data_IF_459114387680
#
_entry.id   IF_459114387680
#
_cell.length_a   1.000
_cell.length_b   1.000
_cell.length_c   1.000
_cell.angle_alpha   90.00
_cell.angle_beta   90.00
_cell.angle_gamma   90.00
#
_symmetry.space_group_name_H-M   'P 1'
#
loop_
_entity.id
_entity.type
_entity.pdbx_description
1 polymer ?
#
# COMPACT_ATOMS: atom_id res chain seq x y z
N UNK A 1 -42.52 -50.62 -27.85
CA UNK A 1 -42.61 -49.50 -28.54
C UNK A 1 -42.52 -48.38 -27.71
N UNK A 2 -43.36 -48.10 -26.67
CA UNK A 2 -43.46 -47.06 -26.23
C UNK A 2 -42.00 -46.34 -25.09
N UNK A 3 -41.55 -47.78 -24.84
CA UNK A 3 -40.32 -47.65 -23.70
C UNK A 3 -39.06 -46.80 -24.64
N UNK A 4 -38.81 -47.16 -25.96
CA UNK A 4 -37.45 -47.27 -26.68
C UNK A 4 -38.13 -45.50 -27.12
N UNK A 5 -39.27 -44.93 -27.27
CA UNK A 5 -39.46 -43.50 -27.34
C UNK A 5 -39.01 -42.57 -26.15
N UNK A 6 -39.20 -42.52 -25.26
CA UNK A 6 -38.63 -42.17 -24.16
C UNK A 6 -37.26 -42.01 -23.44
N UNK A 7 -36.78 -43.10 -23.88
CA UNK A 7 -35.18 -43.25 -23.85
C UNK A 7 -34.63 -42.15 -24.81
N UNK A 8 -34.99 -42.30 -26.26
CA UNK A 8 -34.45 -41.26 -27.66
C UNK A 8 -34.89 -40.13 -27.23
N UNK A 9 -35.53 -40.33 -26.68
CA UNK A 9 -36.13 -38.30 -26.12
C UNK A 9 -35.46 -37.75 -25.21
N UNK A 10 -35.35 -38.40 -24.25
CA UNK A 10 -34.19 -38.45 -23.33
C UNK A 10 -32.77 -37.83 -23.55
N UNK A 11 -32.33 -38.32 -24.51
CA UNK A 11 -30.65 -38.60 -25.00
C UNK A 11 -30.74 -37.10 -25.96
N UNK A 12 -31.79 -36.83 -26.68
CA UNK A 12 -32.16 -35.58 -27.23
C UNK A 12 -32.25 -34.49 -26.79
N UNK A 13 -32.85 -34.81 -25.88
CA UNK A 13 -33.03 -33.08 -24.54
C UNK A 13 -31.62 -33.16 -23.78
N UNK A 14 -30.88 -34.38 -23.33
CA UNK A 14 -29.55 -33.80 -22.97
C UNK A 14 -28.48 -33.33 -23.73
N UNK A 15 -28.04 -34.19 -25.85
CA UNK A 15 -27.32 -33.16 -26.25
C UNK A 15 -28.26 -32.03 -26.75
N UNK A 16 -29.14 -31.24 -26.39
CA UNK A 16 -29.44 -30.04 -26.94
C UNK A 16 -29.12 -28.92 -26.05
N UNK A 17 -28.92 -29.65 -24.75
CA UNK A 17 -28.57 -29.05 -23.25
C UNK A 17 -27.32 -28.61 -23.20
N UNK A 18 -26.33 -29.61 -23.84
CA UNK A 18 -24.58 -29.48 -24.14
C UNK A 18 -24.81 -28.74 -25.26
N UNK A 19 -24.99 -28.40 -25.92
CA UNK A 19 -25.37 -27.74 -27.16
C UNK A 19 -25.75 -26.00 -27.06
N UNK A 20 -26.77 -25.98 -26.45
CA UNK A 20 -27.18 -24.58 -26.04
C UNK A 20 -26.12 -23.71 -25.05
N UNK A 21 -25.48 -24.55 -24.27
CA UNK A 21 -24.52 -24.11 -23.31
C UNK A 21 -22.78 -23.88 -23.77
N UNK A 22 -22.88 -23.61 -25.19
CA UNK A 22 -21.47 -23.37 -25.71
C UNK A 22 -21.68 -22.30 -26.44
N UNK A 23 -23.09 -22.16 -26.81
CA UNK A 23 -23.64 -21.14 -27.65
C UNK A 23 -23.35 -19.43 -26.91
N UNK A 24 -24.11 -19.51 -25.39
CA UNK A 24 -23.90 -18.22 -24.17
C UNK A 24 -22.51 -17.75 -24.36
N UNK A 25 -21.41 -18.76 -24.56
CA UNK A 25 -20.43 -18.50 -23.55
C UNK A 25 -19.62 -17.33 -25.01
N UNK A 26 -20.00 -16.25 -25.40
CA UNK A 26 -19.55 -15.02 -26.04
C UNK A 26 -20.18 -13.65 -26.02
N UNK A 27 -20.52 -13.12 -25.34
CA UNK A 27 -20.42 -11.92 -24.93
C UNK A 27 -19.61 -11.74 -23.87
N UNK A 28 -17.98 -11.28 -24.14
CA UNK A 28 -17.33 -10.80 -23.21
C UNK A 28 -18.20 -9.69 -22.30
N UNK A 29 -18.49 -10.10 -20.72
CA UNK A 29 -19.37 -9.43 -19.64
C UNK A 29 -18.65 -8.18 -19.69
N UNK A 30 -18.79 -6.76 -20.45
CA UNK A 30 -18.43 -5.59 -20.14
C UNK A 30 -17.56 -5.24 -19.04
N UNK A 31 -18.01 -5.46 -18.15
CA UNK A 31 -17.27 -5.35 -16.60
C UNK A 31 -17.42 -7.21 -15.80
N UNK A 32 -16.55 -7.10 -14.78
CA UNK A 32 -16.37 -8.61 -13.77
C UNK A 32 -17.51 -8.30 -13.18
N UNK A 33 -17.60 -9.65 -12.85
CA UNK A 33 -18.70 -9.60 -11.95
C UNK A 33 -18.22 -9.36 -9.99
N UNK A 34 -19.43 -8.67 -8.92
CA UNK A 34 -18.82 -8.23 -8.03
C UNK A 34 -18.71 -9.23 -7.05
N UNK A 35 -17.54 -9.66 -6.54
CA UNK A 35 -17.41 -10.60 -5.31
C UNK A 35 -17.57 -9.56 -3.83
N UNK A 36 -18.38 -9.87 -3.25
CA UNK A 36 -18.82 -9.63 -1.81
C UNK A 36 -17.89 -10.12 -0.46
N UNK A 37 -17.82 -9.29 0.29
CA UNK A 37 -17.27 -9.77 1.50
C UNK A 37 -15.76 -9.94 1.67
N UNK A 38 -15.30 -8.79 1.03
CA UNK A 38 -13.94 -8.62 1.34
C UNK A 38 -13.56 -6.85 2.18
N UNK A 39 -13.01 -6.77 2.70
CA UNK A 39 -12.58 -5.03 3.06
C UNK A 39 -12.10 -4.35 2.29
N UNK A 40 -12.93 -2.91 2.41
CA UNK A 40 -11.87 -1.79 0.75
C UNK A 40 -10.84 -1.58 1.45
N UNK A 41 -9.63 -1.73 0.97
CA UNK A 41 -8.22 -1.93 1.51
C UNK A 41 -8.53 -0.38 0.60
N UNK A 42 -7.69 1.04 2.16
CA UNK A 42 -7.56 2.07 1.72
C UNK A 42 -6.02 2.47 2.84
N UNK A 43 -5.47 3.15 2.12
CA UNK A 43 -4.40 4.15 2.53
C UNK A 43 -4.93 5.25 3.86
N UNK A 44 -5.60 5.26 5.04
CA UNK A 44 -6.01 6.17 5.89
C UNK A 44 -4.79 7.65 6.34
N UNK A 45 -4.41 8.96 5.34
CA UNK A 45 -4.03 9.32 5.92
C UNK A 45 -4.73 10.04 7.22
N UNK A 46 -3.92 10.14 8.08
CA UNK A 46 -4.06 10.68 9.52
C UNK A 46 -3.13 11.86 10.03
N UNK A 47 -2.11 12.05 9.25
CA UNK A 47 -1.25 12.76 9.79
C UNK A 47 -1.95 13.93 10.21
N UNK A 48 -1.55 14.39 11.69
CA UNK A 48 -1.72 15.74 12.32
C UNK A 48 -3.53 15.27 13.09
N UNK A 49 -3.66 14.19 12.90
CA UNK A 49 -5.42 14.25 13.18
C UNK A 49 -5.17 13.77 14.45
N UNK A 50 -5.91 13.71 15.75
CA UNK A 50 -5.89 13.68 16.77
C UNK A 50 -6.55 12.16 16.93
N UNK A 51 -5.47 11.18 17.49
CA UNK A 51 -6.09 9.48 17.76
C UNK A 51 -6.11 9.26 19.28
N UNK A 52 -7.88 8.73 19.70
CA UNK A 52 -7.74 8.36 21.20
C UNK A 52 -7.17 7.22 21.48
N UNK A 53 -6.12 7.38 21.97
CA UNK A 53 -6.24 5.83 22.63
C UNK A 53 -6.60 5.40 24.35
N UNK A 54 -7.41 4.08 24.27
CA UNK A 54 -7.62 4.18 25.70
C UNK A 54 -7.13 3.10 25.93
N UNK A 55 -6.51 2.84 27.50
CA UNK A 55 -5.81 1.68 27.68
C UNK A 55 -3.77 1.96 27.58
N UNK A 56 -3.16 1.18 27.69
CA UNK A 56 -1.55 1.69 28.00
C UNK A 56 -1.09 0.30 27.90
N UNK A 57 -1.65 -0.70 28.05
CA UNK A 57 -0.82 -2.33 27.80
C UNK A 57 -0.24 -2.55 26.19
N UNK A 58 0.03 -3.72 26.10
CA UNK A 58 0.58 -4.22 24.90
C UNK A 58 0.17 -3.97 23.46
N UNK A 59 -1.54 -4.27 23.48
CA UNK A 59 -1.89 -3.96 22.26
C UNK A 59 -2.35 -2.32 22.14
N UNK A 60 -2.09 -1.93 23.25
CA UNK A 60 -2.52 -0.28 22.53
C UNK A 60 -0.54 0.16 21.89
N UNK A 61 0.15 0.04 22.80
CA UNK A 61 1.89 -0.13 22.08
C UNK A 61 2.03 -0.23 20.86
N UNK A 62 1.40 -1.37 20.32
CA UNK A 62 1.35 -1.58 19.08
C UNK A 62 0.61 -0.61 18.18
N UNK A 63 -0.51 0.01 18.60
CA UNK A 63 -2.08 0.61 18.31
C UNK A 63 -1.00 2.16 17.65
N UNK A 64 -0.16 2.53 18.96
CA UNK A 64 0.28 3.76 18.90
C UNK A 64 1.60 4.08 18.26
N UNK A 65 1.99 2.71 18.21
CA UNK A 65 3.49 2.72 17.13
C UNK A 65 2.72 3.28 15.80
N UNK A 66 2.41 2.89 15.31
CA UNK A 66 1.34 2.45 13.86
C UNK A 66 0.72 4.15 13.96
N UNK A 67 0.08 4.41 14.83
CA UNK A 67 -0.16 6.03 14.61
C UNK A 67 1.13 7.27 14.45
N UNK A 68 1.98 7.11 15.75
CA UNK A 68 2.96 7.73 15.21
C UNK A 68 3.75 7.87 13.87
N UNK A 69 3.62 6.50 13.28
CA UNK A 69 4.49 6.24 12.42
C UNK A 69 3.71 6.74 10.84
N UNK A 70 2.82 6.91 11.24
CA UNK A 70 1.38 7.80 10.47
C UNK A 70 1.05 9.48 10.76
N UNK A 71 2.01 10.21 11.57
CA UNK A 71 2.38 11.09 11.84
C UNK A 71 0.84 11.60 12.81
N UNK A 72 0.15 11.34 13.05
CA UNK A 72 -0.85 11.16 13.98
C UNK A 72 -0.83 11.87 15.82
N UNK A 73 -1.46 12.76 15.97
CA UNK A 73 -1.57 13.21 17.24
C UNK A 73 -2.26 12.50 18.59
N UNK A 74 -1.74 11.29 18.83
CA UNK A 74 -1.84 10.76 19.80
C UNK A 74 -1.93 10.82 21.24
N UNK A 75 -3.05 10.57 21.99
CA UNK A 75 -3.37 11.16 23.03
C UNK A 75 -3.62 9.35 24.14
N UNK A 76 -3.32 9.29 24.71
CA UNK A 76 -3.20 7.78 25.52
C UNK A 76 -3.83 8.23 27.03
N UNK A 77 -4.96 7.23 27.28
CA UNK A 77 -5.85 7.13 28.41
C UNK A 77 -5.64 6.21 29.21
N UNK A 78 -5.07 6.16 30.49
CA UNK A 78 -4.84 5.08 31.13
C UNK A 78 -4.30 5.55 32.54
N UNK A 79 -4.98 4.81 33.90
CA UNK A 79 -3.79 4.86 34.99
C UNK A 79 -2.38 4.55 34.73
N UNK A 80 -1.51 5.21 35.19
CA UNK A 80 0.38 4.94 35.07
C UNK A 80 0.47 3.84 35.56
N UNK A 81 0.05 3.13 36.35
CA UNK A 81 0.01 1.41 36.62
C UNK A 81 -0.31 0.71 35.00
N UNK A 82 -1.25 1.26 34.60
CA UNK A 82 -1.52 0.28 33.30
C UNK A 82 -0.33 0.51 31.78
N UNK A 83 0.55 1.18 31.94
CA UNK A 83 1.29 1.72 30.59
C UNK A 83 2.35 0.65 30.81
N UNK A 84 2.44 -0.19 29.57
CA UNK A 84 3.62 -1.03 29.37
C UNK A 84 5.13 -0.20 29.22
N UNK A 85 5.96 -0.85 29.11
CA UNK A 85 7.43 -0.18 29.12
C UNK A 85 7.21 0.59 27.58
N UNK A 86 6.80 0.28 26.85
CA UNK A 86 6.52 0.84 25.50
C UNK A 86 5.96 2.16 25.38
N UNK A 87 4.75 1.99 26.47
CA UNK A 87 4.19 3.43 26.09
C UNK A 87 4.46 4.10 27.15
N UNK A 88 5.00 3.67 28.39
CA UNK A 88 6.22 4.61 29.00
C UNK A 88 7.03 5.86 28.30
N UNK A 89 7.86 4.62 27.70
CA UNK A 89 9.21 5.51 26.78
C UNK A 89 8.28 6.31 26.08
N UNK A 90 7.25 5.94 25.23
CA UNK A 90 6.92 6.81 24.44
C UNK A 90 6.29 8.43 24.98
N UNK A 91 5.86 8.31 26.23
CA UNK A 91 5.56 9.56 27.44
C UNK A 91 6.28 10.27 27.50
N UNK A 92 7.29 9.60 28.29
CA UNK A 92 8.74 9.98 28.69
C UNK A 92 9.29 11.24 27.39
N UNK A 93 9.06 10.72 26.55
CA UNK A 93 10.15 11.10 25.34
C UNK A 93 9.33 11.78 24.78
N UNK A 94 8.06 12.46 25.35
CA UNK A 94 6.98 13.52 24.79
C UNK A 94 6.52 13.15 23.00
N UNK A 95 6.50 11.89 23.12
CA UNK A 95 5.86 11.20 21.71
C UNK A 95 4.10 11.31 21.90
N UNK A 96 3.88 10.98 22.88
CA UNK A 96 2.55 11.07 23.13
C UNK A 96 2.31 12.04 24.36
N UNK A 97 0.46 12.16 24.09
CA UNK A 97 0.12 12.68 25.49
C UNK A 97 -0.04 11.77 26.27
N UNK A 98 -0.57 11.75 27.49
CA UNK A 98 -0.87 10.97 28.66
C UNK A 98 -1.66 11.59 29.52
N UNK A 99 -2.82 10.73 29.57
CA UNK A 99 -4.33 11.54 30.64
C UNK A 99 -4.23 10.08 32.00
N UNK A 100 -3.61 10.81 33.07
CA UNK A 100 -3.44 9.61 34.38
C UNK A 100 -4.24 9.44 34.63
N UNK A 101 -6.03 8.86 33.89
CA UNK A 101 -6.95 8.70 34.72
C UNK A 101 -8.09 7.40 33.74
N UNK A 102 -8.93 7.00 34.03
CA UNK A 102 -9.91 6.49 33.58
C UNK A 102 -10.31 7.09 32.59
N UNK A 103 -11.07 6.36 31.71
CA UNK A 103 -11.69 7.48 30.45
C UNK A 103 -12.53 7.86 30.89
N UNK A 104 -13.23 8.83 30.20
CA UNK A 104 -14.71 9.89 30.57
C UNK A 104 -14.88 10.34 29.24
N UNK A 105 -16.62 10.34 28.84
CA UNK A 105 -16.85 10.52 27.75
C UNK A 105 -16.58 11.85 26.72
N UNK A 106 -16.19 12.56 27.71
CA UNK A 106 -15.51 13.93 27.53
C UNK A 106 -13.76 14.19 26.40
N UNK A 107 -13.28 12.48 26.52
CA UNK A 107 -12.04 12.42 26.16
C UNK A 107 -12.29 12.41 24.70
N UNK A 108 -13.44 11.98 23.99
CA UNK A 108 -14.04 11.86 22.70
C UNK A 108 -13.73 13.63 21.96
N UNK A 109 -14.52 14.61 22.89
CA UNK A 109 -13.92 15.55 22.26
C UNK A 109 -13.12 16.13 21.32
N UNK A 110 -13.51 15.91 20.17
CA UNK A 110 -12.36 16.59 19.43
C UNK A 110 -11.33 15.34 18.46
N UNK A 111 -11.82 13.92 19.17
CA UNK A 111 -11.01 13.10 18.52
C UNK A 111 -11.25 12.61 17.19
N UNK A 112 -10.44 12.56 15.92
CA UNK A 112 -10.61 11.86 15.10
C UNK A 112 -10.78 10.23 14.76
N UNK A 113 -10.44 9.61 15.47
CA UNK A 113 -10.48 7.85 16.20
C UNK A 113 -9.66 7.67 17.06
N UNK A 114 -10.69 6.53 17.39
CA UNK A 114 -10.58 5.82 18.45
C UNK A 114 -10.44 4.63 18.91
N UNK A 115 -8.94 4.28 19.41
CA UNK A 115 -8.53 2.49 19.52
C UNK A 115 -8.71 2.44 21.00
N UNK A 116 -9.36 1.27 20.84
CA UNK A 116 -9.78 0.96 22.90
C UNK A 116 -8.98 -0.47 22.58
N UNK A 117 -7.61 -0.75 24.05
CA UNK A 117 -7.14 -1.45 23.74
C UNK A 117 -7.03 -2.11 25.66
N UNK A 118 -8.46 -2.03 26.13
CA UNK A 118 -8.67 -2.28 27.87
C UNK A 118 -9.13 -3.70 27.45
N UNK A 119 -8.96 -4.58 28.89
CA UNK A 119 -9.90 -6.28 29.27
C UNK A 119 -11.23 -5.50 29.75
N UNK A 120 -11.70 -4.61 29.72
CA UNK A 120 -13.10 -4.82 30.06
C UNK A 120 -13.69 -4.88 28.71
N UNK A 121 -14.46 -5.50 28.10
CA UNK A 121 -15.97 -5.53 27.49
C UNK A 121 -16.95 -4.79 27.43
N UNK A 122 -17.14 -4.63 28.56
CA UNK A 122 -18.66 -3.74 29.07
C UNK A 122 -17.89 -2.41 28.60
N UNK A 123 -17.00 -2.18 29.43
CA UNK A 123 -16.31 -0.72 28.85
C UNK A 123 -16.36 -0.17 27.47
N UNK A 124 -15.67 -1.24 27.32
CA UNK A 124 -15.41 -1.22 25.67
C UNK A 124 -16.51 -1.05 24.71
N UNK A 125 -17.51 -2.03 25.08
CA UNK A 125 -18.67 -1.82 23.94
C UNK A 125 -19.25 -0.01 24.59
N UNK A 126 -18.98 0.24 25.56
CA UNK A 126 -19.81 1.23 26.05
C UNK A 126 -19.29 2.73 24.92
N UNK A 127 -17.97 2.46 25.19
CA UNK A 127 -17.25 3.49 24.12
C UNK A 127 -16.93 3.57 23.01
N UNK A 128 -17.41 2.11 22.79
CA UNK A 128 -17.81 2.06 21.27
C UNK A 128 -19.08 2.63 20.56
N UNK A 129 -20.25 2.61 21.41
CA UNK A 129 -21.22 3.21 21.40
C UNK A 129 -21.28 4.64 21.48
N UNK A 130 -20.74 5.23 22.38
CA UNK A 130 -20.70 6.52 22.20
C UNK A 130 -19.83 7.03 21.07
N UNK A 131 -18.61 6.29 20.81
CA UNK A 131 -18.26 6.80 19.25
C UNK A 131 -18.79 6.82 18.04
N UNK A 132 -19.72 5.48 17.98
CA UNK A 132 -20.97 5.82 17.09
C UNK A 132 -22.31 6.67 17.07
N UNK A 133 -22.46 7.31 18.07
CA UNK A 133 -23.11 8.41 18.71
C UNK A 133 -22.68 9.58 17.67
N UNK A 134 -21.12 10.09 18.22
CA UNK A 134 -20.33 10.89 17.43
C UNK A 134 -19.61 11.33 16.20
N UNK A 135 -20.41 9.49 15.26
CA UNK A 135 -19.82 9.30 14.02
C UNK A 135 -18.11 9.24 14.38
N UNK A 136 -17.80 8.90 14.87
CA UNK A 136 -16.13 9.16 15.25
C UNK A 136 -15.51 7.34 14.91
N UNK A 137 -14.69 7.24 14.06
CA UNK A 137 -14.52 5.75 13.88
C UNK A 137 -13.68 4.77 14.35
N UNK A 138 -14.45 3.66 15.53
CA UNK A 138 -13.58 2.87 16.18
C UNK A 138 -13.05 1.86 15.98
N UNK A 139 -11.83 1.64 16.94
CA UNK A 139 -11.29 0.06 16.57
C UNK A 139 -11.23 -0.67 18.18
N UNK A 140 -12.12 -1.33 18.31
CA UNK A 140 -12.42 -2.12 19.70
C UNK A 140 -10.92 -3.35 19.62
N UNK A 141 -10.19 -3.92 20.25
CA UNK A 141 -9.44 -4.66 20.13
C UNK A 141 -10.48 -6.08 20.86
N UNK A 142 -9.95 -7.21 19.61
CA UNK A 142 -10.61 -8.20 19.60
C UNK A 142 -11.90 -8.54 19.88
N UNK A 143 -12.37 -7.62 19.65
CA UNK A 143 -13.99 -7.33 19.36
C UNK A 143 -14.48 -7.03 17.84
N UNK A 144 -14.60 -7.63 16.78
CA UNK A 144 -14.47 -7.59 14.94
C UNK A 144 -15.93 -6.58 14.91
N UNK A 145 -17.00 -6.96 15.70
CA UNK A 145 -18.26 -6.72 15.49
C UNK A 145 -18.65 -4.79 15.70
N UNK A 146 -17.89 -4.78 16.78
CA UNK A 146 -17.86 -3.44 17.35
C UNK A 146 -16.21 -2.63 16.42
N UNK A 147 -16.08 -3.07 14.98
CA UNK A 147 -14.88 -2.42 14.73
C UNK A 147 -14.87 -2.13 13.08
N UNK A 148 -15.01 -0.41 13.45
CA UNK A 148 -15.20 0.24 11.96
C UNK A 148 -14.47 -0.31 10.64
N UNK A 149 -12.92 0.05 11.33
CA UNK A 149 -12.00 -0.78 10.47
C UNK A 149 -10.85 -1.76 11.28
N UNK A 150 -9.85 -2.91 10.36
CA UNK A 150 -9.46 -3.73 10.92
C UNK A 150 -8.06 -3.20 11.11
N UNK A 151 -6.49 -3.09 11.67
CA UNK A 151 -5.56 -3.53 11.23
C UNK A 151 -5.25 -4.83 10.48
N UNK A 152 -4.38 -4.52 9.56
CA UNK A 152 -3.92 -5.37 9.11
C UNK A 152 -2.49 -5.90 9.14
N UNK A 153 -1.58 -7.14 8.48
CA UNK A 153 -0.37 -6.96 8.95
C UNK A 153 0.32 -6.18 7.67
N UNK A 154 1.19 -5.19 8.37
CA UNK A 154 2.21 -4.67 7.51
C UNK A 154 3.89 -5.02 7.07
N UNK A 155 4.13 -4.89 6.04
CA UNK A 155 5.05 -4.47 5.85
C UNK A 155 5.58 -2.98 5.68
N UNK A 156 6.80 -2.28 6.02
CA UNK A 156 7.13 -0.80 5.71
C UNK A 156 8.23 -1.10 5.36
N UNK A 157 9.50 0.12 4.36
CA UNK A 157 10.03 0.09 4.01
C UNK A 157 10.18 1.14 3.15
N UNK A 158 10.50 2.01 4.13
CA UNK A 158 10.59 3.89 3.73
C UNK A 158 9.58 4.03 3.18
N UNK A 159 9.21 5.02 2.09
CA UNK A 159 7.41 5.38 1.99
C UNK A 159 6.78 4.10 1.24
N UNK A 160 7.63 2.62 0.93
CA UNK A 160 6.42 1.59 0.75
C UNK A 160 5.76 0.97 2.30
N UNK A 161 4.60 0.46 1.64
CA UNK A 161 3.53 0.26 2.47
C UNK A 161 2.97 -1.05 1.99
N UNK A 162 2.96 -2.08 2.50
CA UNK A 162 2.70 -3.48 2.10
C UNK A 162 1.59 -4.13 3.33
N UNK A 163 0.02 -3.93 2.52
CA UNK A 163 -0.59 -4.49 3.52
C UNK A 163 -1.39 -6.24 3.05
N UNK A 164 -1.34 -7.06 4.55
CA UNK A 164 -2.28 -8.26 4.28
C UNK A 164 -3.39 -8.09 4.97
N UNK A 165 -4.33 -8.58 4.44
CA UNK A 165 -5.83 -8.67 5.12
C UNK A 165 -6.19 -9.61 5.42
N UNK A 166 -6.69 -10.30 5.79
CA UNK A 166 -7.50 -11.83 5.85
C UNK A 166 -9.37 -11.43 6.73
N UNK A 167 -10.16 -10.35 6.32
CA UNK A 167 -10.85 -9.69 6.67
C UNK A 167 -10.90 -10.55 8.23
N UNK A 168 -10.10 -10.74 9.33
CA UNK A 168 -9.90 -10.94 10.53
C UNK A 168 -10.24 -13.03 10.38
N UNK A 169 -10.15 -13.40 9.38
CA UNK A 169 -10.00 -14.64 9.57
C UNK A 169 -8.78 -15.30 9.94
N UNK A 170 -7.30 -14.93 9.68
CA UNK A 170 -6.53 -15.28 10.02
C UNK A 170 -5.20 -14.39 10.05
N UNK A 171 -5.04 -14.00 11.22
CA UNK A 171 -3.76 -13.41 11.60
C UNK A 171 -2.76 -13.72 11.50
N UNK A 172 -2.75 -14.76 12.00
CA UNK A 172 -1.08 -15.63 12.27
C UNK A 172 -0.85 -15.78 10.31
N UNK A 173 -1.75 -16.14 9.60
CA UNK A 173 -1.53 -16.62 8.21
C UNK A 173 -1.11 -15.55 7.57
N UNK A 174 -1.58 -14.01 7.80
CA UNK A 174 -1.17 -12.81 7.12
C UNK A 174 0.29 -12.98 7.52
N UNK A 175 0.55 -13.16 8.59
CA UNK A 175 1.92 -12.53 9.10
C UNK A 175 2.90 -12.78 8.51
N UNK A 176 2.37 -14.69 8.21
CA UNK A 176 3.33 -15.16 7.42
C UNK A 176 3.44 -15.30 6.08
N UNK A 177 2.24 -14.66 5.13
CA UNK A 177 1.99 -13.84 3.69
C UNK A 177 2.57 -12.98 3.51
N UNK A 178 2.72 -11.73 4.50
CA UNK A 178 4.05 -10.42 4.62
C UNK A 178 4.85 -10.84 4.74
N UNK A 179 5.41 -11.81 5.49
CA UNK A 179 7.08 -12.27 5.58
C UNK A 179 7.25 -12.57 4.34
N UNK A 180 6.30 -13.43 3.47
CA UNK A 180 6.87 -14.09 2.10
C UNK A 180 7.05 -13.11 1.44
N UNK A 181 6.20 -12.50 0.99
CA UNK A 181 6.12 -10.92 0.15
C UNK A 181 7.46 -9.97 0.51
N UNK A 182 7.79 -9.57 2.00
CA UNK A 182 8.94 -8.85 2.22
C UNK A 182 10.02 -9.49 2.15
N UNK A 183 10.25 -11.25 2.05
CA UNK A 183 11.35 -11.62 1.49
C UNK A 183 11.76 -11.28 0.05
N UNK A 184 10.32 -11.47 -0.62
CA UNK A 184 10.24 -11.29 -2.10
C UNK A 184 11.20 -9.66 -2.69
N UNK A 185 11.24 -9.14 -1.75
CA UNK A 185 11.19 -7.42 -2.14
C UNK A 185 12.91 -7.05 -2.14
N UNK A 186 14.13 -6.78 -3.26
CA UNK A 186 15.15 -5.80 -2.81
C UNK A 186 15.61 -5.61 -1.22
N UNK A 187 16.59 -5.54 -0.87
CA UNK A 187 17.05 -4.58 0.14
C UNK A 187 17.07 -3.40 -0.36
N UNK A 188 16.33 -2.80 0.83
CA UNK A 188 16.14 -1.16 0.84
C UNK A 188 15.05 -0.65 -0.47
N UNK A 189 14.24 -1.42 -0.83
CA UNK A 189 13.01 -1.28 -1.76
C UNK A 189 12.51 0.11 -1.64
N UNK A 190 12.49 0.52 -0.05
CA UNK A 190 11.78 2.02 -0.15
C UNK A 190 12.72 2.47 -0.94
N UNK A 191 13.94 3.14 -1.19
CA UNK A 191 15.10 3.83 -1.68
C UNK A 191 14.31 3.67 -3.69
N UNK A 192 14.35 2.84 -3.90
CA UNK A 192 13.45 2.85 -5.70
C UNK A 192 12.29 3.83 -5.56
N UNK A 193 11.95 3.67 -4.34
CA UNK A 193 10.15 4.41 -4.61
C UNK A 193 11.14 6.09 -4.46
N UNK A 194 11.95 6.01 -3.80
CA UNK A 194 12.42 7.68 -3.12
C UNK A 194 13.15 8.12 -4.32
N UNK A 195 13.67 7.22 -5.17
CA UNK A 195 14.53 7.51 -6.22
C UNK A 195 13.58 8.14 -7.56
N UNK A 196 12.43 7.20 -7.81
CA UNK A 196 11.26 7.49 -8.64
C UNK A 196 11.24 9.36 -8.45
N UNK A 197 10.77 9.45 -7.01
CA UNK A 197 9.92 10.45 -6.51
C UNK A 197 10.94 11.77 -6.98
N UNK A 198 12.44 11.16 -6.70
CA UNK A 198 13.20 12.37 -6.75
C UNK A 198 13.49 12.94 -8.17
N UNK A 199 13.22 11.71 -9.36
CA UNK A 199 13.81 11.87 -10.67
C UNK A 199 12.02 12.49 -11.19
N UNK A 200 10.94 11.97 -10.78
CA UNK A 200 10.07 12.88 -10.89
C UNK A 200 9.76 14.14 -11.04
N UNK A 201 10.68 15.03 -9.61
CA UNK A 201 10.56 16.36 -8.98
C UNK A 201 12.00 16.78 -9.80
N UNK A 202 12.93 16.18 -10.10
CA UNK A 202 13.84 16.84 -11.40
C UNK A 202 13.46 17.18 -12.24
N UNK A 203 12.62 15.75 -12.79
CA UNK A 203 12.23 16.23 -14.94
C UNK A 203 11.05 17.31 -14.42
N UNK A 204 10.22 17.58 -13.91
CA UNK A 204 9.03 18.45 -13.51
C UNK A 204 10.02 20.53 -13.36
N UNK A 205 11.23 20.49 -12.90
CA UNK A 205 12.23 21.77 -13.24
C UNK A 205 12.66 21.59 -14.54
N UNK A 206 13.21 20.45 -15.16
CA UNK A 206 13.42 20.72 -16.55
C UNK A 206 12.47 21.42 -17.97
N UNK A 207 11.28 20.57 -17.13
CA UNK A 207 10.12 20.41 -18.23
C UNK A 207 9.36 20.87 -16.96
N UNK A 208 8.94 22.05 -16.88
CA UNK A 208 7.81 22.92 -15.99
C UNK A 208 6.47 22.91 -16.46
N UNK A 209 6.12 23.46 -18.00
CA UNK A 209 5.11 23.15 -18.45
C UNK A 209 4.25 22.87 -18.38
N UNK A 210 2.67 22.52 -18.19
CA UNK A 210 2.14 22.03 -18.64
C UNK A 210 1.57 20.67 -19.07
N UNK A 211 1.53 21.62 -20.67
CA UNK A 211 1.87 20.74 -21.58
C UNK A 211 2.39 19.84 -21.92
N UNK A 212 3.75 19.24 -20.97
CA UNK A 212 4.86 18.72 -21.06
C UNK A 212 4.43 17.37 -20.71
N UNK A 213 3.44 17.30 -19.53
CA UNK A 213 2.47 16.77 -18.56
C UNK A 213 2.47 15.05 -19.38
N UNK A 214 2.02 14.88 -20.53
CA UNK A 214 2.10 13.44 -20.99
C UNK A 214 3.08 13.12 -21.57
N UNK A 215 3.89 13.85 -21.76
CA UNK A 215 5.57 13.32 -22.38
C UNK A 215 6.31 12.95 -21.06
N UNK A 216 6.06 13.67 -20.52
CA UNK A 216 7.07 13.40 -18.75
C UNK A 216 6.33 12.28 -18.36
N UNK A 217 5.14 12.04 -18.06
CA UNK A 217 4.49 10.24 -17.63
C UNK A 217 4.99 9.29 -18.56
N UNK A 218 5.23 9.77 -19.86
CA UNK A 218 5.20 8.68 -21.02
C UNK A 218 6.75 8.09 -20.64
N UNK A 219 7.24 8.92 -20.42
CA UNK A 219 9.09 8.68 -20.46
C UNK A 219 9.14 8.46 -19.03
N UNK A 220 9.01 8.31 -17.98
CA UNK A 220 8.77 8.13 -16.48
C UNK A 220 8.07 6.43 -16.61
N UNK A 221 6.85 6.07 -17.42
CA UNK A 221 6.68 4.81 -17.69
C UNK A 221 7.67 4.04 -18.59
N UNK A 222 8.40 4.58 -19.09
CA UNK A 222 9.50 4.07 -19.83
C UNK A 222 10.61 3.82 -19.13
N UNK A 223 10.89 4.73 -18.04
CA UNK A 223 11.97 4.67 -17.32
C UNK A 223 11.60 3.13 -16.01
N UNK A 224 10.12 3.48 -15.87
CA UNK A 224 9.87 2.56 -14.59
C UNK A 224 9.73 1.10 -15.33
N UNK A 225 9.91 0.69 -16.60
CA UNK A 225 9.43 -1.08 -17.14
C UNK A 225 11.27 -1.38 -17.60
N UNK A 226 12.02 0.07 -17.72
CA UNK A 226 13.55 -0.08 -18.21
C UNK A 226 13.91 -0.94 -17.45
N UNK A 227 13.94 -0.45 -16.46
CA UNK A 227 15.57 -0.90 -14.74
C UNK A 227 14.24 -1.55 -14.15
N UNK A 228 14.75 -3.04 -13.42
CA UNK A 228 14.76 -3.91 -12.23
C UNK A 228 14.73 -2.87 -10.84
N UNK A 229 13.99 -3.26 -10.01
CA UNK A 229 13.50 -2.97 -8.62
C UNK A 229 15.31 -2.67 -7.93
N UNK A 230 15.99 -3.62 -8.66
CA UNK A 230 16.99 -3.38 -7.62
C UNK A 230 17.96 -2.63 -8.10
N UNK A 231 18.30 -2.48 -9.60
CA UNK A 231 18.72 -1.36 -10.39
C UNK A 231 18.15 0.66 -9.83
N UNK A 232 17.25 0.30 -9.14
CA UNK A 232 16.36 1.83 -9.14
C UNK A 232 16.74 1.83 -7.30
N UNK A 233 17.10 0.70 -6.39
CA UNK A 233 17.40 1.10 -5.75
C UNK A 233 18.74 1.78 -4.94
N UNK A 234 19.69 1.15 -6.17
CA UNK A 234 20.85 1.75 -6.48
C UNK A 234 21.38 3.04 -7.07
N UNK A 235 20.15 3.53 -7.51
CA UNK A 235 20.61 4.95 -8.32
C UNK A 235 20.54 5.83 -7.45
N UNK A 236 21.88 7.21 -7.61
CA UNK A 236 22.57 8.04 -6.96
C UNK A 236 21.60 9.02 -7.49
N UNK A 237 21.85 10.53 -6.72
CA UNK A 237 21.63 11.45 -7.52
C UNK A 237 22.33 12.05 -8.85
N UNK A 238 23.48 11.62 -8.82
CA UNK A 238 24.00 11.75 -10.39
C UNK A 238 23.30 10.93 -11.30
N UNK A 239 23.15 9.62 -10.95
CA UNK A 239 22.41 8.97 -12.06
C UNK A 239 21.42 9.41 -12.24
N UNK A 240 20.21 10.15 -11.66
CA UNK A 240 19.23 11.36 -12.13
C UNK A 240 19.51 11.60 -12.93
N UNK A 241 20.52 12.84 -12.82
CA UNK A 241 20.72 13.99 -13.36
C UNK A 241 21.51 13.38 -14.92
N UNK A 242 21.63 12.61 -14.85
CA UNK A 242 22.50 11.98 -16.50
C UNK A 242 21.57 11.20 -16.70
N UNK A 243 20.37 10.90 -16.10
CA UNK A 243 19.20 10.17 -16.79
C UNK A 243 18.50 11.24 -17.90
N UNK A 244 18.44 12.31 -16.75
CA UNK A 244 17.02 13.26 -17.31
C UNK A 244 18.14 14.19 -18.84
N UNK A 245 19.08 13.85 -18.97
CA UNK A 245 19.67 13.97 -20.93
C UNK A 245 19.31 13.24 -21.40
N UNK A 246 18.43 12.11 -21.49
CA UNK A 246 17.88 11.38 -22.44
C UNK A 246 16.65 11.86 -23.04
N UNK A 247 15.90 12.64 -21.57
CA UNK A 247 14.37 13.18 -21.51
C UNK A 247 14.45 14.01 -22.89
N UNK A 248 14.86 14.99 -23.63
CA UNK A 248 15.03 15.39 -24.54
C UNK A 248 14.45 14.76 -25.94
N UNK A 249 15.04 13.37 -26.07
CA UNK A 249 14.99 12.71 -27.08
C UNK A 249 14.30 11.52 -26.91
N UNK A 250 13.52 11.44 -25.56
CA UNK A 250 12.55 10.31 -25.15
C UNK A 250 13.25 9.16 -25.08
N UNK A 251 14.09 9.14 -25.02
CA UNK A 251 15.23 7.55 -24.61
C UNK A 251 15.00 7.00 -23.16
N UNK A 252 15.42 5.97 -22.94
CA UNK A 252 16.12 5.50 -21.35
C UNK A 252 17.52 4.71 -21.89
N UNK A 253 18.51 4.51 -21.42
CA UNK A 253 19.68 4.06 -21.84
C UNK A 253 19.99 2.76 -20.92
N UNK A 254 20.73 1.95 -21.11
CA UNK A 254 20.80 0.40 -19.98
C UNK A 254 21.11 1.22 -19.49
N UNK A 255 21.29 0.05 -17.96
CA UNK A 255 21.23 0.67 -16.43
C UNK A 255 23.17 0.81 -16.87
N UNK A 256 23.84 -0.28 -17.47
CA UNK A 256 25.54 -0.13 -17.67
C UNK A 256 25.64 0.77 -18.65
N UNK A 257 25.32 1.63 -19.65
CA UNK A 257 25.10 2.78 -19.79
C UNK A 257 25.11 3.84 -19.37
N UNK A 258 24.47 3.92 -18.15
CA UNK A 258 24.11 5.16 -17.06
C UNK A 258 24.64 5.42 -15.85
N UNK A 259 25.70 4.10 -15.47
CA UNK A 259 26.77 3.35 -14.88
C UNK A 259 27.68 4.13 -15.23
N UNK A 260 28.22 3.90 -16.41
CA UNK A 260 29.40 3.97 -17.07
C UNK A 260 29.47 5.98 -17.31
N UNK A 261 28.59 6.70 -17.43
CA UNK A 261 28.64 7.74 -17.40
C UNK A 261 29.03 8.25 -15.87
N UNK A 262 29.28 7.38 -14.99
CA UNK A 262 29.67 8.07 -13.62
C UNK A 262 31.54 8.17 -13.52
N UNK A 263 32.10 7.18 -14.53
CA UNK A 263 33.62 6.77 -14.62
C UNK A 263 33.68 7.90 -15.51
N UNK A 264 33.52 8.09 -16.80
CA UNK A 264 34.15 9.05 -17.51
C UNK A 264 33.64 10.34 -17.78
N UNK A 265 34.29 11.23 -17.52
CA UNK A 265 33.90 12.29 -18.26
C UNK A 265 34.12 13.18 -19.18
N UNK A 266 33.52 13.18 -19.78
CA UNK A 266 32.83 13.35 -21.19
C UNK A 266 31.84 12.27 -22.15
N UNK A 267 31.80 10.72 -21.21
CA UNK A 267 30.97 10.51 -21.70
C UNK A 267 29.43 10.98 -22.26
N UNK A 268 28.40 10.62 -22.63
CA UNK A 268 27.58 11.94 -23.24
C UNK A 268 26.59 10.85 -23.50
N UNK A 269 25.16 11.09 -24.27
CA UNK A 269 24.18 10.92 -25.05
C UNK A 269 24.32 10.26 -26.61
N UNK A 270 25.30 10.85 -27.15
CA UNK A 270 26.02 10.38 -28.15
C UNK A 270 26.60 9.08 -28.44
N UNK A 271 27.25 8.69 -27.14
CA UNK A 271 28.39 7.44 -27.16
C UNK A 271 27.69 6.51 -26.83
N UNK A 272 25.84 6.59 -26.33
CA UNK A 272 24.88 4.94 -26.23
C UNK A 272 24.91 5.03 -27.37
N UNK A 273 25.25 3.26 -27.31
CA UNK A 273 24.95 2.90 -28.87
C UNK A 273 23.37 2.63 -28.74
N UNK A 274 22.94 3.36 -30.15
CA UNK A 274 21.35 3.11 -29.94
C UNK A 274 20.90 2.06 -31.17
N UNK A 275 21.51 1.29 -31.48
CA UNK A 275 21.66 -0.16 -32.21
C UNK A 275 21.07 0.14 -33.61
N UNK A 276 21.59 1.20 -34.26
CA UNK A 276 22.14 1.14 -35.82
C UNK A 276 23.56 0.69 -36.23
N UNK A 277 23.54 -0.70 -36.71
CA UNK A 277 24.65 -0.68 -37.58
C UNK A 277 24.00 -0.06 -38.94
N UNK A 278 25.07 1.36 -38.75
CA UNK A 278 25.45 1.75 -39.81
C UNK A 278 27.09 1.23 -40.53
N UNK A 279 27.01 -0.26 -41.23
CA UNK A 279 27.74 -0.49 -42.03
C UNK A 279 27.89 0.82 -43.11
N UNK A 280 28.63 1.59 -42.81
CA UNK A 280 29.28 2.47 -44.21
C UNK A 280 30.47 2.09 -44.76
N UNK A 281 30.45 0.80 -45.38
CA UNK A 281 31.64 0.77 -46.17
C UNK A 281 31.55 1.27 -47.08
N UNK A 282 32.44 2.49 -47.32
CA UNK A 282 32.66 3.45 -48.22
C UNK A 282 32.90 2.81 -49.37
N UNK A 283 32.90 3.43 -50.31
CA UNK A 283 32.45 3.50 -51.77
C UNK A 283 34.36 3.03 -52.14
#
# INVERSE_FOLDING_TARGET
>A
LNQLRHQLESAYSTSSSYHHNMAEKSKAKKFPEVQGGGSLILAWRIKDKKVLVVGGGEVAAGRILNCLDADAKVTVVCPASGLNPEVAHRVERAQVTHVDRLFEPSDLDGADMVLVAIDDPAASTTIWKLCKERRIPANIADVPPECDFYFGSVHRDGPLQIMVSTNGKGPRLAAIIRRQIAKSLPKNAGNAIEAIGTLRAKLRKIAPNPEESPKRMGWMIKVSNKYDWNEFCDLTDEDMENLLKFYAGNQVPTIDDLLAMRETPGFNVKDVFDGSFGFCVGV
#
